data_IF_689212803361
#
_entry.id   IF_689212803361
#
_cell.length_a   1.000
_cell.length_b   1.000
_cell.length_c   1.000
_cell.angle_alpha   90.00
_cell.angle_beta   90.00
_cell.angle_gamma   90.00
#
_symmetry.space_group_name_H-M   'P 1'
#
loop_
_entity.id
_entity.type
_entity.pdbx_description
1 polymer ?
#
# COMPACT_ATOMS: atom_id res chain seq x y z
N UNK A 1 -34.91 4.91 36.33
CA UNK A 1 -33.58 4.86 36.00
C UNK A 1 -33.80 6.06 34.37
N UNK A 2 -32.57 6.18 34.21
CA UNK A 2 -32.39 7.31 32.83
C UNK A 2 -31.78 5.74 32.14
N UNK A 3 -32.03 5.68 30.87
CA UNK A 3 -31.36 4.89 29.81
C UNK A 3 -29.87 5.25 29.66
N UNK A 4 -29.32 3.87 30.16
CA UNK A 4 -27.87 4.54 29.65
C UNK A 4 -26.95 4.20 28.36
N UNK A 5 -27.57 5.40 27.92
CA UNK A 5 -27.20 5.60 26.69
C UNK A 5 -25.51 5.60 26.88
N UNK A 6 -24.81 4.87 27.26
CA UNK A 6 -23.60 4.78 26.66
C UNK A 6 -22.99 4.79 25.54
N UNK A 7 -22.63 5.91 24.95
CA UNK A 7 -21.90 6.02 23.47
C UNK A 7 -20.73 5.36 23.51
N UNK A 8 -20.57 4.02 23.21
CA UNK A 8 -19.25 3.22 23.25
C UNK A 8 -18.76 4.22 22.31
N UNK A 9 -17.42 4.10 22.81
CA UNK A 9 -15.98 5.04 22.20
C UNK A 9 -16.01 4.06 20.55
N UNK A 10 -16.78 3.99 19.99
CA UNK A 10 -16.33 3.81 18.14
C UNK A 10 -15.07 4.04 17.38
N UNK A 11 -14.22 3.62 18.00
CA UNK A 11 -12.58 4.36 17.67
C UNK A 11 -12.72 3.91 16.30
N UNK A 12 -13.46 4.77 15.32
CA UNK A 12 -12.53 4.91 14.01
C UNK A 12 -11.18 4.71 13.56
N UNK A 13 -10.70 3.43 13.35
CA UNK A 13 -8.76 3.53 13.31
C UNK A 13 -9.20 3.38 11.64
N UNK A 14 -8.61 4.59 11.14
CA UNK A 14 -8.25 4.80 9.93
C UNK A 14 -7.40 3.57 9.54
N UNK A 15 -7.85 2.85 8.25
CA UNK A 15 -6.91 1.62 7.29
C UNK A 15 -5.81 2.26 7.00
N UNK A 16 -4.88 2.43 7.90
CA UNK A 16 -3.44 1.96 7.05
C UNK A 16 -2.59 1.54 6.54
N UNK A 17 -2.07 2.23 5.55
CA UNK A 17 -1.67 1.00 4.92
C UNK A 17 0.21 1.07 4.40
N UNK A 18 1.01 0.35 4.04
CA UNK A 18 2.13 0.67 3.64
C UNK A 18 2.90 0.38 2.15
N UNK A 19 3.04 0.69 1.50
CA UNK A 19 3.58 0.34 0.18
C UNK A 19 4.80 -0.31 0.26
N UNK A 20 5.18 -1.59 0.12
CA UNK A 20 6.44 -1.81 0.41
C UNK A 20 6.96 -2.09 -1.40
N UNK A 21 8.06 -1.65 -1.43
CA UNK A 21 8.80 -1.57 -3.09
C UNK A 21 10.15 -2.58 -2.87
N UNK A 22 10.61 -3.57 -3.90
CA UNK A 22 11.50 -4.69 -3.63
C UNK A 22 11.98 -4.41 -5.37
N UNK A 23 13.28 -3.11 -5.65
CA UNK A 23 13.71 -3.76 -6.69
C UNK A 23 14.74 -4.45 -6.77
N UNK A 24 14.82 -4.80 -8.01
CA UNK A 24 16.28 -5.90 -8.19
C UNK A 24 17.08 -5.48 -9.91
N UNK A 25 18.25 -5.18 -9.80
CA UNK A 25 18.96 -4.93 -10.74
C UNK A 25 20.15 -5.12 -10.85
N UNK A 26 20.36 -6.64 -11.50
CA UNK A 26 21.32 -7.43 -11.27
C UNK A 26 21.10 -8.20 -10.75
N UNK A 27 22.70 -7.91 -9.52
CA UNK A 27 22.77 -8.80 -7.87
C UNK A 27 22.19 -7.71 -7.18
N UNK A 28 22.27 -6.21 -7.74
CA UNK A 28 21.16 -5.58 -6.47
C UNK A 28 19.87 -5.28 -5.86
N UNK A 29 19.71 -5.63 -4.83
CA UNK A 29 18.07 -5.78 -4.26
C UNK A 29 18.27 -4.25 -3.60
N UNK A 30 16.91 -3.80 -3.75
CA UNK A 30 16.81 -2.59 -2.78
C UNK A 30 15.27 -2.74 -2.13
N UNK A 31 15.14 -2.41 -0.97
CA UNK A 31 13.93 -2.37 -0.18
C UNK A 31 13.46 -0.96 -0.08
N UNK A 32 12.21 -0.57 0.09
CA UNK A 32 11.63 0.47 0.42
C UNK A 32 10.05 0.68 1.14
N UNK A 33 9.88 1.05 1.91
CA UNK A 33 8.66 0.89 2.80
C UNK A 33 8.25 2.58 2.75
N UNK A 34 6.74 2.74 2.39
CA UNK A 34 6.17 3.79 2.28
C UNK A 34 4.80 4.00 3.04
N UNK A 35 5.22 4.79 3.73
CA UNK A 35 3.58 5.05 5.10
C UNK A 35 3.41 5.13 5.90
N UNK A 36 2.57 5.64 7.20
CA UNK A 36 1.43 4.94 6.64
C UNK A 36 0.80 5.84 5.84
N UNK A 37 -0.15 5.19 5.11
CA UNK A 37 -1.13 6.26 3.71
C UNK A 37 -2.66 5.54 3.83
N UNK A 38 -3.45 6.38 3.84
CA UNK A 38 -4.82 5.61 3.27
C UNK A 38 -4.97 4.47 2.52
N UNK A 39 -6.07 3.97 2.26
CA UNK A 39 -5.80 2.75 1.44
C UNK A 39 -6.05 3.31 -0.22
N UNK A 40 -6.46 4.23 -0.30
CA UNK A 40 -6.54 5.03 -1.67
C UNK A 40 -5.24 5.54 -2.16
N UNK A 41 -4.65 6.31 -1.67
CA UNK A 41 -3.66 7.06 -2.03
C UNK A 41 -2.43 5.58 -1.74
N UNK A 42 -2.29 4.51 -1.25
CA UNK A 42 -1.73 3.71 -1.43
C UNK A 42 -1.92 2.71 -2.73
N UNK A 43 -2.40 2.35 -3.09
CA UNK A 43 -3.38 2.23 -4.29
C UNK A 43 -2.77 2.64 -5.51
N UNK A 44 -3.32 4.11 -5.45
CA UNK A 44 -2.36 5.56 -6.53
C UNK A 44 -1.43 5.16 -6.73
N UNK A 45 -0.21 5.25 -5.71
CA UNK A 45 1.16 5.00 -5.43
C UNK A 45 1.54 4.02 -6.00
N UNK A 46 0.86 2.49 -5.78
CA UNK A 46 1.10 1.24 -6.41
C UNK A 46 0.79 1.19 -7.85
N UNK A 47 -0.12 2.14 -8.41
CA UNK A 47 -0.41 2.25 -9.59
C UNK A 47 0.56 2.67 -11.08
N UNK A 48 0.95 4.09 -9.68
CA UNK A 48 2.03 5.05 -10.43
C UNK A 48 3.56 4.38 -10.39
N UNK A 49 4.24 3.67 -9.35
CA UNK A 49 5.27 3.34 -9.49
C UNK A 49 5.32 1.64 -10.87
N UNK A 50 4.28 1.34 -10.62
CA UNK A 50 4.15 0.32 -11.42
C UNK A 50 3.67 0.82 -13.45
N UNK A 51 3.88 1.97 -13.19
CA UNK A 51 3.32 2.68 -14.61
C UNK A 51 1.75 2.36 -15.12
N UNK A 52 1.12 1.94 -14.81
CA UNK A 52 0.05 1.52 -14.98
C UNK A 52 -1.79 2.55 -14.44
N UNK A 53 -2.67 3.17 -16.09
CA UNK A 53 -3.32 4.03 -15.99
C UNK A 53 -4.60 3.09 -14.94
N UNK A 54 -4.43 1.82 -14.71
CA UNK A 54 -5.52 1.58 -13.82
C UNK A 54 -5.29 1.54 -12.40
N UNK A 55 -5.34 1.27 -11.43
CA UNK A 55 -5.37 0.75 -9.69
C UNK A 55 -6.06 -0.19 -9.44
N UNK A 56 -4.83 -0.72 -8.72
CA UNK A 56 -4.77 -2.34 -8.61
C UNK A 56 -6.13 -2.60 -7.60
N UNK A 57 -6.65 -3.75 -7.96
CA UNK A 57 -7.97 -4.18 -7.14
C UNK A 57 -7.69 -5.02 -5.64
N UNK A 58 -6.01 -5.71 -6.06
CA UNK A 58 -5.63 -6.82 -5.27
C UNK A 58 -4.63 -6.39 -3.84
N UNK A 59 -3.75 -6.17 -3.66
CA UNK A 59 -2.72 -5.68 -2.60
C UNK A 59 -1.54 -6.62 -3.12
N UNK A 60 -1.51 -7.12 -4.20
CA UNK A 60 0.42 -7.32 -4.94
C UNK A 60 0.27 -9.48 -4.45
N UNK A 61 1.55 -9.33 -4.88
CA UNK A 61 2.59 -8.68 -5.22
C UNK A 61 2.58 -8.18 -6.97
N UNK A 62 2.74 -7.09 -7.01
CA UNK A 62 2.72 -6.72 -8.76
C UNK A 62 4.32 -6.41 -9.16
N UNK A 63 4.16 -6.90 -10.42
CA UNK A 63 5.81 -7.44 -10.94
C UNK A 63 5.56 -5.84 -11.99
N UNK A 64 7.12 -4.86 -12.22
CA UNK A 64 6.93 -4.42 -13.00
C UNK A 64 8.41 -4.07 -14.11
N UNK A 65 8.62 -4.20 -15.18
CA UNK A 65 9.93 -3.46 -15.77
C UNK A 65 10.41 -1.96 -15.60
N UNK A 66 11.73 -1.89 -14.77
CA UNK A 66 12.32 -0.78 -14.56
C UNK A 66 13.67 -1.25 -15.48
N UNK A 67 14.51 0.16 -15.79
CA UNK A 67 16.00 1.02 -16.04
C UNK A 67 16.32 -0.36 -15.33
N UNK A 68 17.32 -1.17 -15.99
CA UNK A 68 18.39 -2.43 -15.95
C UNK A 68 17.86 -3.57 -15.02
N UNK A 69 16.08 -4.05 -14.42
CA UNK A 69 15.58 -4.45 -13.50
C UNK A 69 14.71 -4.88 -13.46
N UNK A 70 13.66 -5.65 -12.22
CA UNK A 70 12.44 -5.82 -11.54
C UNK A 70 12.02 -4.64 -10.87
N UNK A 71 10.56 -4.20 -10.56
CA UNK A 71 10.06 -3.95 -9.28
C UNK A 71 8.70 -4.20 -8.89
N UNK A 72 8.96 -5.32 -7.63
CA UNK A 72 7.69 -5.40 -6.82
C UNK A 72 7.53 -4.21 -6.18
N UNK A 73 5.65 -4.36 -6.60
CA UNK A 73 5.03 -3.40 -5.19
C UNK A 73 4.39 -4.46 -4.25
N UNK A 74 3.95 -4.31 -3.09
CA UNK A 74 2.99 -5.02 -2.65
C UNK A 74 2.04 -4.02 -1.65
N UNK A 75 1.38 -3.97 -1.30
CA UNK A 75 0.53 -3.27 0.47
C UNK A 75 -0.03 -4.26 1.43
N UNK A 76 0.63 -3.33 2.95
CA UNK A 76 0.76 -3.93 4.04
C UNK A 76 0.03 -3.60 4.53
N UNK A 77 -1.10 -4.19 5.48
CA UNK A 77 -2.24 -3.11 6.12
C UNK A 77 -1.33 -3.71 8.00
#
# INVERSE_FOLDING_TARGET
MPPLDDPQLALSVDRQVRVIVVEQRGTELRELAVGPLDERDARLLAALLLGRDATPADDGPWRGAVAGGTRTVQLHR
#
